data_IF_910169477352
#
_entry.id   IF_910169477352
#
_cell.length_a   1.000
_cell.length_b   1.000
_cell.length_c   1.000
_cell.angle_alpha   90.00
_cell.angle_beta   90.00
_cell.angle_gamma   90.00
#
_symmetry.space_group_name_H-M   'P 1'
#
loop_
_entity.id
_entity.type
_entity.pdbx_description
1 polymer ?
#
# COMPACT_ATOMS: atom_id res chain seq x y z
N UNK A 1 -1.92 -23.46 -15.97
CA UNK A 1 -1.73 -22.74 -15.01
C UNK A 1 -3.17 -22.35 -14.65
N UNK A 2 -3.64 -22.29 -13.16
CA UNK A 2 -5.03 -21.33 -13.08
C UNK A 2 -4.17 -20.24 -13.45
N UNK A 3 -5.05 -19.52 -14.44
CA UNK A 3 -5.15 -18.15 -14.33
C UNK A 3 -5.33 -17.53 -12.80
N UNK A 4 -4.72 -16.50 -12.07
CA UNK A 4 -5.14 -16.36 -10.91
C UNK A 4 -5.79 -15.16 -11.55
N UNK A 5 -6.79 -14.13 -11.10
CA UNK A 5 -8.13 -13.51 -11.18
C UNK A 5 -7.57 -12.10 -11.42
N UNK A 6 -6.85 -10.78 -11.81
CA UNK A 6 -6.16 -9.56 -11.69
C UNK A 6 -7.45 -9.18 -10.44
N UNK A 7 -6.53 -8.82 -9.60
CA UNK A 7 -7.38 -7.77 -8.37
C UNK A 7 -7.20 -6.48 -8.79
N UNK A 8 -7.73 -6.03 -8.59
CA UNK A 8 -8.20 -4.25 -8.85
C UNK A 8 -8.63 -3.29 -7.54
N UNK A 9 -7.42 -2.72 -6.66
CA UNK A 9 -7.59 -1.83 -5.65
C UNK A 9 -7.52 -0.33 -6.00
N UNK A 10 -7.81 0.59 -4.81
CA UNK A 10 -7.95 2.16 -5.44
C UNK A 10 -7.18 2.56 -4.50
N UNK A 11 -6.56 3.58 -4.14
CA UNK A 11 -6.05 4.61 -3.34
C UNK A 11 -7.40 5.22 -2.84
N UNK A 12 -7.52 5.69 -1.66
CA UNK A 12 -8.19 6.79 -1.23
C UNK A 12 -7.77 8.18 -1.00
N UNK A 13 -8.26 9.26 -1.04
CA UNK A 13 -7.74 10.43 -0.55
C UNK A 13 -7.04 10.54 0.80
N UNK A 14 -6.26 11.27 0.94
CA UNK A 14 -6.19 11.76 2.16
C UNK A 14 -5.74 12.67 2.62
N UNK A 15 -5.17 13.82 1.77
CA UNK A 15 -5.21 15.13 2.30
C UNK A 15 -5.05 16.41 1.40
N UNK A 16 -4.71 17.21 0.84
CA UNK A 16 -4.71 18.27 0.18
C UNK A 16 -3.80 17.91 -1.05
N UNK A 17 -4.87 18.18 -2.24
CA UNK A 17 -4.58 17.81 -3.45
C UNK A 17 -5.66 16.64 -3.77
N UNK A 18 -6.30 16.09 -2.52
CA UNK A 18 -7.34 14.64 -3.06
C UNK A 18 -8.61 15.07 -3.04
N UNK A 19 -9.00 16.12 -1.97
CA UNK A 19 -10.52 16.85 -2.16
C UNK A 19 -11.20 17.03 -3.63
N UNK A 20 -12.33 17.36 -2.93
CA UNK A 20 -13.42 18.07 -4.21
C UNK A 20 -12.30 19.75 -5.10
N UNK A 21 -12.43 19.54 -6.23
CA UNK A 21 -11.91 20.71 -6.76
C UNK A 21 -10.58 20.86 -6.56
N UNK A 22 -9.95 19.97 -6.51
CA UNK A 22 -8.27 20.18 -5.53
C UNK A 22 -8.04 20.51 -4.43
N UNK A 23 -9.22 20.38 -3.62
CA UNK A 23 -8.63 21.21 -2.06
C UNK A 23 -8.32 19.76 -0.82
N UNK A 24 -8.35 20.10 0.06
CA UNK A 24 -8.37 19.30 1.03
C UNK A 24 -9.57 18.29 1.18
N UNK A 25 -9.07 17.23 1.27
CA UNK A 25 -9.80 16.20 1.64
C UNK A 25 -10.19 15.51 2.92
N UNK A 26 -11.65 15.84 3.24
CA UNK A 26 -11.81 15.63 4.89
C UNK A 26 -12.55 14.03 5.01
N UNK A 27 -13.01 13.75 5.75
CA UNK A 27 -13.09 12.49 6.05
C UNK A 27 -14.81 11.86 5.32
N UNK A 28 -15.62 12.39 5.06
CA UNK A 28 -16.40 12.67 4.37
C UNK A 28 -16.21 12.00 3.09
N UNK A 29 -14.80 12.40 2.54
CA UNK A 29 -14.50 12.53 0.98
C UNK A 29 -13.88 10.88 1.17
N UNK A 30 -13.04 10.54 2.08
CA UNK A 30 -12.44 9.38 2.14
C UNK A 30 -13.60 8.60 2.52
N UNK A 31 -14.62 8.59 3.41
CA UNK A 31 -15.57 7.78 3.30
C UNK A 31 -16.63 7.27 1.86
N UNK A 32 -17.26 8.10 1.25
CA UNK A 32 -17.74 8.31 0.31
C UNK A 32 -16.85 7.34 -0.97
N UNK A 33 -15.56 7.54 -0.74
CA UNK A 33 -14.46 6.85 -2.42
C UNK A 33 -14.75 5.16 -1.62
N UNK A 34 -13.98 5.25 0.18
CA UNK A 34 -13.99 3.74 0.33
C UNK A 34 -15.61 3.02 0.27
N UNK A 35 -17.18 3.36 0.63
CA UNK A 35 -18.02 3.07 0.44
C UNK A 35 -18.15 2.67 -0.94
N UNK A 36 -17.65 3.58 -2.18
CA UNK A 36 -17.95 3.16 -3.45
C UNK A 36 -17.47 2.09 -3.90
N UNK A 37 -15.93 2.20 -3.62
CA UNK A 37 -15.26 0.84 -3.87
C UNK A 37 -16.05 -0.43 -3.13
N UNK A 38 -15.94 -0.45 -1.97
CA UNK A 38 -16.66 -1.61 -1.51
C UNK A 38 -18.18 -1.96 -2.06
N UNK A 39 -19.16 -1.34 -2.29
CA UNK A 39 -20.11 -1.45 -2.91
C UNK A 39 -20.35 -1.72 -4.29
N UNK A 40 -19.15 -1.53 -5.12
CA UNK A 40 -19.17 -1.64 -6.65
C UNK A 40 -18.47 -3.15 -7.13
N UNK A 41 -17.67 -3.39 -6.32
CA UNK A 41 -16.91 -4.75 -6.24
C UNK A 41 -15.25 -4.65 -6.59
N UNK A 42 -14.93 -3.99 -6.40
CA UNK A 42 -13.28 -3.57 -5.98
C UNK A 42 -13.05 -4.51 -5.17
N UNK A 43 -11.49 -4.72 -5.00
CA UNK A 43 -11.20 -5.98 -4.46
C UNK A 43 -10.09 -5.52 -2.89
N UNK A 44 -9.59 -4.01 -3.07
CA UNK A 44 -8.96 -3.32 -1.93
C UNK A 44 -9.09 -2.03 -2.32
N UNK A 45 -9.11 -1.58 -0.43
CA UNK A 45 -8.48 0.09 -0.55
C UNK A 45 -7.29 0.36 0.13
N UNK A 46 -6.44 1.84 -0.11
CA UNK A 46 -5.67 1.67 0.10
C UNK A 46 -5.43 3.80 0.83
N UNK A 47 -4.49 3.74 1.81
CA UNK A 47 -4.09 4.76 2.03
C UNK A 47 -2.17 4.75 2.20
N UNK A 48 -1.88 6.29 1.55
CA UNK A 48 -0.62 6.49 1.68
C UNK A 48 -0.37 6.67 2.90
N UNK A 49 0.90 6.91 3.60
CA UNK A 49 1.52 7.58 4.57
C UNK A 49 2.17 8.48 4.61
N UNK A 50 1.85 9.70 5.03
CA UNK A 50 2.63 11.09 5.02
C UNK A 50 1.94 11.82 6.01
N UNK A 51 3.25 12.62 7.24
CA UNK A 51 2.39 13.74 7.74
C UNK A 51 1.87 14.81 7.19
N UNK A 52 2.97 15.02 6.25
CA UNK A 52 2.70 16.43 5.33
C UNK A 52 3.66 15.82 3.90
N UNK A 53 3.64 16.53 2.89
CA UNK A 53 4.43 16.49 1.65
C UNK A 53 4.53 18.08 0.92
N UNK A 54 6.09 17.82 1.04
CA UNK A 54 6.72 19.53 1.02
C UNK A 54 7.19 19.06 -0.65
N UNK A 55 6.50 19.96 -1.49
CA UNK A 55 7.16 20.07 -2.85
C UNK A 55 8.55 20.96 -3.01
N UNK A 56 9.29 20.74 -3.62
CA UNK A 56 10.46 21.52 -4.46
C UNK A 56 10.46 22.88 -3.86
N UNK A 57 9.45 23.82 -4.06
CA UNK A 57 9.20 25.07 -4.11
C UNK A 57 9.24 25.37 -2.69
N UNK A 58 8.84 24.73 -1.48
CA UNK A 58 8.94 24.51 -0.44
C UNK A 58 7.44 24.73 -0.06
N UNK A 59 6.56 24.52 -0.78
CA UNK A 59 4.72 24.44 -0.65
C UNK A 59 4.25 23.09 0.03
N UNK A 60 3.52 23.34 1.09
CA UNK A 60 3.11 21.81 2.18
C UNK A 60 2.03 21.82 2.00
N UNK A 61 1.91 20.19 1.43
CA UNK A 61 0.40 20.15 1.64
C UNK A 61 0.20 18.89 2.90
N UNK A 62 -0.71 19.65 3.46
CA UNK A 62 -1.43 18.73 4.47
C UNK A 62 -1.57 17.72 4.53
N UNK A 63 -1.92 16.57 5.27
CA UNK A 63 -2.54 15.05 5.04
C UNK A 63 -2.54 14.44 6.44
N UNK A 64 -4.03 13.48 6.66
CA UNK A 64 -4.65 13.15 7.92
C UNK A 64 -3.57 12.06 8.11
N UNK A 65 -4.04 11.60 9.30
CA UNK A 65 -3.01 10.39 9.90
C UNK A 65 -3.74 9.08 9.03
N UNK A 66 -2.52 8.37 8.71
CA UNK A 66 -3.46 7.03 7.57
C UNK A 66 -3.89 6.27 8.26
N UNK A 67 -3.66 5.69 9.30
CA UNK A 67 -3.87 4.65 10.68
C UNK A 67 -5.20 5.07 10.80
N UNK A 68 -5.67 6.20 11.77
CA UNK A 68 -6.69 6.50 11.76
C UNK A 68 -7.71 6.28 11.08
N UNK A 69 -7.44 7.16 9.74
CA UNK A 69 -8.65 6.73 8.77
C UNK A 69 -8.75 5.45 8.42
N UNK A 70 -7.89 5.14 7.89
CA UNK A 70 -7.96 3.06 7.73
C UNK A 70 -8.57 2.40 8.76
N UNK A 71 -8.89 2.84 10.11
CA UNK A 71 -9.49 2.10 11.44
C UNK A 71 -11.26 2.63 10.90
N UNK A 72 -11.10 3.82 10.79
CA UNK A 72 -12.18 4.30 10.04
C UNK A 72 -13.18 3.22 8.72
N UNK A 73 -12.31 3.72 8.06
CA UNK A 73 -13.15 2.90 6.96
C UNK A 73 -13.09 1.28 6.97
N UNK A 74 -12.00 0.56 7.81
CA UNK A 74 -12.48 -0.67 8.56
C UNK A 74 -14.26 -0.84 8.58
N UNK A 75 -14.64 0.32 9.85
CA UNK A 75 -15.61 0.02 10.36
C UNK A 75 -16.90 0.66 9.66
N UNK A 76 -16.56 1.33 8.41
CA UNK A 76 -17.69 1.36 7.22
C UNK A 76 -17.98 0.41 6.23
N UNK A 77 -16.92 0.33 5.78
CA UNK A 77 -16.60 -1.38 5.32
C UNK A 77 -17.07 -2.63 5.07
N UNK A 78 -17.62 -3.47 4.40
CA UNK A 78 -17.73 -4.91 4.68
C UNK A 78 -16.71 -6.00 4.21
N UNK A 79 -16.36 -5.77 3.13
CA UNK A 79 -15.63 -6.34 1.78
C UNK A 79 -14.91 -6.26 1.41
N UNK A 80 -14.12 -4.90 1.06
CA UNK A 80 -12.69 -4.63 0.49
C UNK A 80 -11.46 -5.01 1.41
N UNK A 81 -11.06 -5.45 1.49
CA UNK A 81 -9.28 -5.46 1.49
C UNK A 81 -8.62 -4.11 1.85
N UNK A 82 -7.81 -3.92 2.91
CA UNK A 82 -7.97 -2.69 3.50
C UNK A 82 -6.03 -2.92 3.69
N UNK A 83 -4.90 -1.18 3.18
CA UNK A 83 -4.35 -1.54 3.20
C UNK A 83 -3.27 0.04 3.44
N UNK A 84 -1.88 -0.08 4.38
CA UNK A 84 -1.46 0.94 3.50
C UNK A 84 -0.57 0.93 2.26
N UNK A 85 -0.38 1.95 1.70
CA UNK A 85 0.41 1.68 0.31
C UNK A 85 1.72 2.96 0.45
N UNK A 86 2.20 2.98 1.23
CA UNK A 86 2.39 1.72 2.53
C UNK A 86 2.75 3.04 3.72
N UNK A 87 2.74 2.19 5.13
CA UNK A 87 2.87 2.67 6.24
C UNK A 87 4.85 2.75 6.36
N UNK A 88 5.00 4.47 7.19
CA UNK A 88 6.17 4.65 7.22
C UNK A 88 6.61 4.07 8.12
N UNK A 89 7.80 3.15 8.94
CA UNK A 89 7.99 2.28 9.79
C UNK A 89 8.83 3.07 10.56
N UNK A 90 9.03 4.60 10.32
CA UNK A 90 9.75 5.66 11.50
C UNK A 90 8.59 6.22 11.99
N UNK A 91 7.68 6.12 11.42
CA UNK A 91 6.77 6.76 12.24
C UNK A 91 6.42 6.08 13.85
N UNK A 92 5.70 5.04 13.44
CA UNK A 92 5.34 4.46 14.48
C UNK A 92 6.75 3.08 15.39
N UNK A 93 6.59 3.08 16.70
CA UNK A 93 7.22 1.58 17.12
C UNK A 93 6.88 0.50 16.78
N UNK A 94 7.72 -0.48 16.53
CA UNK A 94 7.60 -1.83 15.75
C UNK A 94 6.57 -2.70 17.10
N UNK A 95 6.36 -2.86 18.29
CA UNK A 95 5.53 -3.05 18.81
C UNK A 95 4.12 -2.85 18.98
N UNK A 96 4.49 -1.18 18.68
CA UNK A 96 2.69 -0.91 19.13
C UNK A 96 2.03 -0.93 17.26
N UNK A 97 3.06 -0.81 16.22
CA UNK A 97 2.35 -1.10 15.16
C UNK A 97 2.04 -2.44 15.17
N UNK A 98 2.44 -4.01 15.44
CA UNK A 98 2.10 -4.55 15.42
C UNK A 98 0.52 -5.00 16.54
N UNK A 99 0.34 -4.29 17.19
CA UNK A 99 -0.66 -4.57 17.90
C UNK A 99 -1.42 -3.44 17.28
N UNK A 100 -1.76 -2.57 16.78
CA UNK A 100 -2.66 -1.86 15.80
C UNK A 100 -2.84 -2.75 14.70
N UNK A 101 -2.32 -3.56 14.29
CA UNK A 101 -2.22 -4.31 13.16
C UNK A 101 -3.18 -5.46 13.48
N UNK A 102 -3.17 -5.93 14.41
CA UNK A 102 -3.70 -7.39 15.09
C UNK A 102 -5.18 -6.72 15.43
N UNK A 103 -4.92 -5.34 16.36
CA UNK A 103 -6.38 -4.68 16.60
C UNK A 103 -7.06 -4.43 15.57
N UNK A 104 -6.48 -3.91 14.23
CA UNK A 104 -7.69 -3.33 13.12
C UNK A 104 -8.05 -4.63 11.98
N UNK A 105 -7.13 -6.03 11.95
CA UNK A 105 -7.69 -7.24 11.19
C UNK A 105 -8.76 -7.74 12.08
N UNK A 106 -9.18 -7.64 13.38
CA UNK A 106 -9.87 -8.02 14.27
C UNK A 106 -11.39 -7.57 14.37
N UNK A 107 -10.78 -5.95 14.12
CA UNK A 107 -12.11 -4.48 13.67
C UNK A 107 -12.51 -5.24 12.35
N UNK A 108 -11.94 -5.13 11.61
CA UNK A 108 -12.17 -5.55 9.69
C UNK A 108 -12.88 -6.61 9.74
N UNK A 109 -12.82 -7.55 10.21
CA UNK A 109 -12.98 -8.83 10.21
C UNK A 109 -12.37 -10.10 9.57
N UNK A 110 -10.92 -9.68 9.60
CA UNK A 110 -9.48 -10.33 8.89
C UNK A 110 -9.46 -9.84 7.06
N UNK A 111 -9.21 -8.27 7.42
CA UNK A 111 -9.33 -7.78 5.83
C UNK A 111 -8.39 -6.86 5.63
N UNK A 112 -7.12 -6.67 6.59
CA UNK A 112 -5.90 -6.54 6.51
C UNK A 112 -4.91 -6.85 6.10
N UNK A 113 -4.53 -6.11 5.07
CA UNK A 113 -3.11 -5.94 4.10
C UNK A 113 -1.83 -5.25 5.06
N UNK A 114 -1.09 -5.35 5.91
CA UNK A 114 0.01 -4.52 6.79
C UNK A 114 0.62 -3.94 5.10
N UNK A 115 0.62 -2.94 4.63
CA UNK A 115 1.89 -2.23 3.48
C UNK A 115 2.47 -1.90 4.79
N UNK A 116 4.26 -1.75 4.48
CA UNK A 116 5.35 -1.43 4.82
C UNK A 116 6.00 -1.32 4.01
N UNK A 117 7.01 0.19 4.69
CA UNK A 117 8.05 0.74 3.54
C UNK A 117 8.97 1.35 4.89
N UNK A 118 10.34 1.83 4.37
CA UNK A 118 11.86 2.56 5.13
C UNK A 118 10.91 4.22 5.31
N UNK A 119 10.33 4.85 4.49
CA UNK A 119 10.15 5.84 3.89
C UNK A 119 11.48 6.62 3.46
N UNK A 120 11.27 7.63 3.00
CA UNK A 120 11.09 8.39 1.87
C UNK A 120 11.57 10.14 1.61
N UNK A 121 10.48 10.69 2.54
CA UNK A 121 10.07 12.18 2.14
C UNK A 121 11.27 13.10 3.39
N UNK A 122 12.55 13.34 3.13
CA UNK A 122 13.46 13.71 4.22
C UNK A 122 12.81 15.23 5.28
N UNK A 123 11.94 16.04 4.37
CA UNK A 123 11.00 17.08 4.93
C UNK A 123 10.09 16.88 6.12
N UNK A 124 8.75 15.85 6.07
CA UNK A 124 8.75 15.08 7.26
C UNK A 124 9.09 14.57 8.28
N UNK A 125 10.04 14.09 8.01
CA UNK A 125 11.08 13.44 9.17
C UNK A 125 11.88 15.00 9.77
N UNK A 126 12.41 15.98 9.49
CA UNK A 126 13.00 16.96 9.63
C UNK A 126 11.72 17.80 11.10
N UNK A 127 10.25 17.82 10.22
CA UNK A 127 9.49 18.45 10.38
C UNK A 127 8.77 17.97 12.12
N UNK A 128 8.43 16.56 12.26
CA UNK A 128 8.22 15.87 13.02
C UNK A 128 9.76 15.42 13.90
N UNK A 129 10.67 15.51 13.96
CA UNK A 129 12.11 15.61 14.65
C UNK A 129 12.30 13.83 14.64
N UNK A 130 12.10 13.59 13.50
CA UNK A 130 11.94 12.13 13.54
C UNK A 130 14.01 11.38 12.81
N UNK A 131 14.53 10.18 12.72
CA UNK A 131 15.51 10.28 12.57
C UNK A 131 16.02 9.90 11.16
N UNK A 132 16.19 10.50 10.17
CA UNK A 132 16.80 10.76 8.54
C UNK A 132 18.01 9.69 8.64
N UNK A 133 19.24 9.49 9.50
CA UNK A 133 19.78 8.41 9.11
C UNK A 133 19.24 6.89 9.40
N UNK A 134 20.20 5.98 9.09
CA UNK A 134 20.46 4.73 8.89
C UNK A 134 18.50 4.05 8.46
N UNK A 135 17.39 4.61 7.45
CA UNK A 135 16.39 4.18 7.47
C UNK A 135 16.30 2.37 6.87
N UNK A 136 17.14 2.31 6.32
CA UNK A 136 17.06 0.67 5.92
C UNK A 136 17.52 -0.06 6.86
N UNK A 137 18.21 0.49 7.49
CA UNK A 137 18.52 -0.06 8.86
C UNK A 137 17.92 -0.32 9.79
N UNK A 138 16.80 0.75 10.45
CA UNK A 138 15.95 0.53 11.48
C UNK A 138 14.97 0.08 10.42
N UNK A 139 14.51 -0.12 9.55
CA UNK A 139 13.22 -0.42 8.86
C UNK A 139 13.82 -2.07 8.75
N UNK A 140 14.59 -2.64 9.03
CA UNK A 140 15.40 -4.29 8.96
C UNK A 140 14.90 -4.59 10.35
N UNK A 141 15.39 -3.96 11.60
CA UNK A 141 15.06 -4.83 12.79
C UNK A 141 13.59 -4.21 12.98
N UNK A 142 13.10 -3.04 12.47
CA UNK A 142 11.53 -2.64 13.03
C UNK A 142 10.76 -3.92 11.84
N UNK A 143 10.64 -4.40 11.01
CA UNK A 143 10.21 -5.39 10.20
C UNK A 143 10.37 -6.50 10.54
N UNK A 144 11.48 -7.38 11.03
CA UNK A 144 11.47 -8.55 12.19
C UNK A 144 10.87 -8.03 12.97
N UNK A 145 10.73 -7.26 13.83
CA UNK A 145 9.91 -7.73 15.14
C UNK A 145 8.31 -7.61 14.62
N UNK A 146 8.32 -6.78 13.76
CA UNK A 146 6.28 -6.80 13.58
C UNK A 146 6.08 -8.17 12.96
N UNK A 147 6.59 -8.55 11.76
CA UNK A 147 6.60 -10.12 11.34
C UNK A 147 6.69 -10.94 12.04
N UNK A 148 7.40 -11.52 13.27
CA UNK A 148 7.42 -12.26 14.47
C UNK A 148 6.17 -12.15 14.98
N UNK A 149 5.54 -10.79 15.74
CA UNK A 149 4.82 -10.82 16.67
C UNK A 149 3.66 -10.96 15.84
N UNK A 150 3.28 -10.37 14.63
CA UNK A 150 1.97 -10.81 13.78
C UNK A 150 1.89 -11.88 13.51
N UNK A 151 2.77 -12.79 13.75
CA UNK A 151 2.76 -14.43 13.54
C UNK A 151 2.86 -15.37 14.81
N UNK A 152 2.29 -14.15 16.03
CA UNK A 152 1.95 -14.85 17.33
C UNK A 152 2.98 -15.53 18.11
N UNK A 153 4.80 -15.14 17.70
CA UNK A 153 6.12 -15.35 18.14
C UNK A 153 5.77 -14.44 19.65
N UNK A 154 6.26 -14.68 20.79
CA UNK A 154 6.70 -14.00 21.49
C UNK A 154 8.33 -13.66 21.18
N UNK A 155 8.60 -12.46 21.23
CA UNK A 155 10.24 -11.69 20.68
C UNK A 155 10.72 -11.27 21.94
N UNK A 156 11.81 -11.27 21.97
CA UNK A 156 13.34 -10.83 22.85
C UNK A 156 14.09 -10.32 21.53
N UNK A 157 14.28 -9.10 21.60
CA UNK A 157 15.25 -8.45 19.82
C UNK A 157 16.10 -7.21 20.99
N UNK A 158 17.19 -7.61 20.97
CA UNK A 158 18.08 -7.02 21.76
C UNK A 158 18.73 -6.41 19.91
N UNK A 159 18.26 -4.71 18.93
CA UNK A 159 19.15 -4.18 17.95
C UNK A 159 19.67 -3.11 18.33
N UNK A 160 20.53 -2.44 17.03
CA UNK A 160 21.01 -1.38 17.54
C UNK A 160 19.71 -0.13 17.35
N UNK A 161 18.81 0.09 17.07
CA UNK A 161 18.07 0.81 17.06
C UNK A 161 16.92 0.61 17.98
N UNK A 162 16.45 -1.00 18.07
CA UNK A 162 14.93 -1.46 18.83
C UNK A 162 15.30 -2.64 19.22
N UNK A 163 14.56 -2.13 20.78
CA UNK A 163 14.39 -3.27 21.79
C UNK A 163 13.54 -3.77 22.31
N UNK A 164 12.97 -4.72 21.97
CA UNK A 164 11.92 -5.49 22.67
C UNK A 164 12.39 -6.70 24.20
N UNK A 165 11.23 -7.09 25.26
CA UNK A 165 11.54 -7.87 25.57
C UNK A 165 10.24 -8.88 26.00
N UNK A 166 10.39 -10.13 25.94
CA UNK A 166 9.36 -10.92 26.05
C UNK A 166 7.81 -10.69 25.42
N UNK A 167 7.90 -9.52 24.11
CA UNK A 167 6.69 -8.98 24.16
C UNK A 167 5.76 -10.13 22.99
N UNK A 168 4.86 -9.92 23.33
CA UNK A 168 3.63 -10.83 22.32
C UNK A 168 2.65 -9.87 22.25
N UNK A 169 1.86 -10.53 21.62
CA UNK A 169 0.27 -10.35 20.91
C UNK A 169 -1.09 -10.65 21.91
N UNK A 170 -1.68 -10.04 22.42
CA UNK A 170 -2.67 -10.21 23.52
C UNK A 170 -3.75 -9.79 23.54
N UNK A 171 -5.00 -9.71 22.31
CA UNK A 171 -5.12 -11.32 21.95
C UNK A 171 -4.64 -11.77 20.76
N UNK A 172 -3.92 -12.52 20.47
CA UNK A 172 -3.18 -12.72 19.26
C UNK A 172 -4.05 -12.50 18.19
N UNK A 173 -3.54 -12.13 16.69
CA UNK A 173 -4.29 -12.18 15.34
C UNK A 173 -5.26 -13.54 15.65
N UNK A 174 -5.87 -13.61 14.91
CA UNK A 174 -7.00 -14.79 14.28
C UNK A 174 -6.69 -15.03 13.14
N UNK A 175 -5.73 -15.05 12.66
CA UNK A 175 -5.12 -15.57 10.99
C UNK A 175 -3.53 -14.75 10.62
N UNK A 176 -2.68 -15.44 10.27
CA UNK A 176 -1.83 -14.52 9.44
C UNK A 176 -2.02 -13.84 8.65
N UNK A 177 -1.70 -12.19 9.10
CA UNK A 177 -2.14 -10.88 8.35
C UNK A 177 -0.57 -10.86 7.59
N UNK A 178 -0.75 -10.72 6.54
CA UNK A 178 -0.31 -10.37 5.01
C UNK A 178 0.76 -9.34 5.18
N UNK A 179 1.74 -9.72 4.69
CA UNK A 179 2.73 -8.23 5.35
C UNK A 179 3.32 -7.77 3.55
N UNK A 180 2.66 -6.41 3.08
CA UNK A 180 3.17 -6.07 1.66
C UNK A 180 4.08 -5.00 1.99
N UNK A 181 5.57 -5.29 1.41
CA UNK A 181 6.84 -4.19 1.38
C UNK A 181 6.91 -3.87 0.03
N UNK A 182 7.05 -2.62 0.08
CA UNK A 182 7.45 -1.58 -1.00
C UNK A 182 9.41 -1.40 -1.01
N UNK A 183 9.42 -1.20 -1.96
CA UNK A 183 11.41 -1.36 -2.50
C UNK A 183 11.34 -1.88 -3.71
N UNK A 184 13.01 -0.95 -4.23
CA UNK A 184 13.38 -2.12 -5.25
C UNK A 184 15.06 -2.25 -5.16
N UNK A 185 15.56 -1.81 -3.97
CA UNK A 185 16.82 -1.65 -3.94
C UNK A 185 17.04 -2.61 -3.39
N UNK A 186 18.73 -3.16 -3.77
CA UNK A 186 19.12 -4.90 -3.25
C UNK A 186 19.09 -4.90 -1.90
N UNK A 187 18.94 -4.36 -0.97
CA UNK A 187 18.48 -4.64 0.74
C UNK A 187 17.09 -5.12 1.07
N UNK A 188 16.46 -3.84 0.18
CA UNK A 188 15.15 -3.94 0.64
C UNK A 188 14.57 -5.17 -0.31
N UNK A 189 14.99 -6.00 -1.36
CA UNK A 189 14.61 -7.01 -2.33
C UNK A 189 15.00 -8.33 -1.07
N UNK A 190 16.55 -8.67 -0.78
CA UNK A 190 16.51 -9.08 0.72
C UNK A 190 15.58 -9.18 1.97
N UNK A 191 14.90 -7.76 1.72
CA UNK A 191 14.08 -7.81 3.43
C UNK A 191 12.54 -8.49 2.78
N UNK A 192 12.01 -8.13 1.52
CA UNK A 192 10.99 -9.01 0.61
C UNK A 192 11.28 -10.20 0.82
N UNK A 193 12.20 -10.67 0.20
CA UNK A 193 12.38 -12.01 0.46
C UNK A 193 12.40 -13.17 1.20
N UNK A 194 12.59 -12.44 2.10
CA UNK A 194 12.69 -12.90 3.51
C UNK A 194 11.30 -13.13 4.66
N UNK A 195 10.99 -11.73 4.46
CA UNK A 195 9.50 -11.35 5.44
C UNK A 195 8.17 -10.79 4.34
N UNK A 196 8.47 -10.78 3.42
CA UNK A 196 6.87 -10.50 3.11
C UNK A 196 6.03 -11.45 1.90
N UNK A 197 4.65 -11.38 2.30
CA UNK A 197 3.82 -11.98 1.72
C UNK A 197 3.36 -11.23 0.26
N UNK A 198 3.01 -9.65 -0.06
CA UNK A 198 3.23 -9.41 -1.18
C UNK A 198 4.89 -8.29 -1.09
N UNK A 199 4.84 -7.77 -2.62
CA UNK A 199 6.04 -6.82 -3.61
C UNK A 199 5.13 -5.56 -3.89
N UNK A 200 5.10 -4.71 -3.89
CA UNK A 200 4.55 -3.40 -4.47
C UNK A 200 5.72 -2.49 -5.02
N UNK A 201 5.81 -2.49 -6.31
CA UNK A 201 6.31 -1.11 -7.16
C UNK A 201 5.08 -0.24 -7.97
N UNK A 202 5.53 1.21 -8.15
CA UNK A 202 4.59 2.18 -7.93
C UNK A 202 5.77 3.71 -9.16
N UNK A 203 5.24 4.20 -9.72
CA UNK A 203 3.81 4.38 -9.82
C UNK A 203 3.92 4.55 -10.96
N UNK A 204 2.83 4.15 -12.01
CA UNK A 204 3.21 3.69 -13.51
C UNK A 204 1.69 4.11 -14.51
N UNK A 205 1.79 4.27 -15.67
CA UNK A 205 0.84 3.90 -16.31
C UNK A 205 0.58 2.29 -16.94
N UNK A 206 0.45 2.09 -18.77
CA UNK A 206 0.97 0.65 -18.78
C UNK A 206 2.65 0.38 -18.80
N UNK A 207 2.32 -1.42 -18.22
CA UNK A 207 4.04 -1.44 -18.06
C UNK A 207 5.02 -0.93 -19.09
N UNK A 208 6.06 -0.79 -18.16
CA UNK A 208 7.45 -0.70 -18.90
C UNK A 208 8.74 -1.29 -18.44
N UNK A 209 9.79 -1.16 -19.27
CA UNK A 209 11.13 -1.86 -19.07
C UNK A 209 11.36 -1.91 -17.57
N UNK A 210 10.86 -0.62 -16.73
CA UNK A 210 11.76 -0.40 -15.40
C UNK A 210 10.93 -1.32 -14.71
N UNK A 211 9.15 -1.65 -14.64
CA UNK A 211 8.38 -2.55 -14.25
C UNK A 211 9.13 -4.01 -14.39
N UNK A 212 9.66 -4.02 -15.70
CA UNK A 212 10.28 -5.60 -16.53
C UNK A 212 11.46 -5.87 -15.07
N UNK A 213 11.92 -4.71 -14.96
CA UNK A 213 13.65 -4.97 -14.23
C UNK A 213 13.52 -5.32 -13.19
N UNK A 214 12.43 -4.47 -12.42
CA UNK A 214 12.15 -4.91 -11.10
C UNK A 214 11.75 -6.15 -10.65
N UNK A 215 10.25 -6.41 -12.01
CA UNK A 215 10.00 -8.62 -11.60
C UNK A 215 10.91 -8.92 -11.60
N UNK A 216 12.32 -8.96 -12.64
CA UNK A 216 13.20 -10.16 -12.79
C UNK A 216 14.02 -9.60 -11.38
N UNK A 217 14.29 -8.82 -10.96
CA UNK A 217 14.99 -8.21 -9.71
C UNK A 217 14.46 -9.01 -8.53
N UNK A 218 12.81 -8.83 -8.28
CA UNK A 218 12.35 -9.70 -7.04
C UNK A 218 12.53 -11.13 -7.46
N UNK A 219 12.68 -11.69 -8.76
CA UNK A 219 12.57 -12.95 -9.15
C UNK A 219 14.22 -13.70 -8.27
N UNK A 220 15.35 -12.94 -8.60
CA UNK A 220 16.45 -13.26 -8.47
C UNK A 220 16.72 -13.03 -7.08
N UNK A 221 16.04 -12.05 -6.07
CA UNK A 221 15.84 -11.90 -4.71
C UNK A 221 15.37 -13.81 -3.87
N UNK A 222 14.04 -13.77 -4.25
CA UNK A 222 13.45 -14.92 -3.92
C UNK A 222 14.34 -16.15 -4.44
N UNK A 223 14.96 -16.81 -5.47
CA UNK A 223 15.26 -17.45 -5.96
C UNK A 223 16.72 -17.56 -4.95
N UNK A 224 17.70 -16.60 -4.51
CA UNK A 224 18.39 -16.57 -3.88
C UNK A 224 18.53 -16.79 -2.05
N UNK A 225 16.90 -16.42 -1.93
CA UNK A 225 17.03 -16.87 -0.87
C UNK A 225 16.01 -18.30 -0.76
N UNK A 226 16.27 -18.84 -1.57
CA UNK A 226 15.62 -20.52 -1.41
C UNK A 226 13.89 -20.30 -1.65
N UNK A 227 12.90 -18.77 -2.12
CA UNK A 227 11.52 -18.95 -1.85
C UNK A 227 11.15 -19.18 -3.21
N UNK A 228 10.01 -19.90 -3.16
CA UNK A 228 9.15 -20.09 -4.39
C UNK A 228 8.87 -18.63 -4.88
N UNK A 229 8.60 -18.42 -6.56
CA UNK A 229 8.41 -17.55 -7.33
C UNK A 229 6.83 -17.02 -6.86
N UNK A 230 5.92 -17.65 -6.77
CA UNK A 230 4.55 -17.40 -5.65
C UNK A 230 4.43 -17.66 -4.36
N UNK A 231 5.36 -17.23 -3.75
CA UNK A 231 5.30 -17.20 -2.63
C UNK A 231 4.91 -15.26 -1.62
N UNK A 232 4.89 -14.97 -3.23
CA UNK A 232 5.48 -13.19 -2.86
C UNK A 232 4.51 -12.69 -4.25
N UNK A 233 3.34 -12.52 -3.65
CA UNK A 233 2.13 -11.90 -4.39
C UNK A 233 2.94 -10.27 -5.30
N UNK A 234 2.44 -10.29 -6.64
CA UNK A 234 3.31 -9.16 -7.23
C UNK A 234 2.19 -8.04 -7.51
N UNK A 235 2.41 -6.87 -6.72
CA UNK A 235 1.30 -5.88 -6.70
C UNK A 235 1.96 -4.17 -7.87
N UNK A 236 1.56 -3.74 -8.30
CA UNK A 236 1.66 -2.78 -8.91
C UNK A 236 0.88 -1.31 -8.91
N UNK A 237 1.18 -0.34 -8.50
CA UNK A 237 0.56 1.06 -8.37
C UNK A 237 0.46 1.55 -9.64
N UNK A 238 -0.38 1.87 -10.16
CA UNK A 238 -0.78 2.68 -11.49
C UNK A 238 -1.51 3.84 -11.26
N UNK A 239 -1.29 5.13 -12.19
CA UNK A 239 -2.48 5.63 -12.29
C UNK A 239 -3.44 5.93 -13.16
N UNK A 240 -4.62 5.94 -12.93
CA UNK A 240 -5.88 6.25 -13.76
C UNK A 240 -6.75 7.23 -13.91
N UNK A 241 -7.09 8.04 -14.87
CA UNK A 241 -7.56 9.31 -15.34
C UNK A 241 -8.81 8.59 -15.70
N UNK A 242 -10.12 9.52 -15.33
CA UNK A 242 -11.15 9.30 -15.70
C UNK A 242 -11.35 10.91 -16.76
N UNK A 243 -11.19 10.73 -17.99
CA UNK A 243 -11.30 11.70 -18.75
C UNK A 243 -12.65 12.70 -18.80
N UNK A 244 -14.33 11.90 -18.49
CA UNK A 244 -14.91 12.51 -18.33
C UNK A 244 -14.98 13.89 -16.81
N UNK A 245 -13.84 14.09 -16.25
CA UNK A 245 -13.51 14.33 -15.02
C UNK A 245 -12.52 15.75 -14.89
N UNK A 246 -12.44 16.33 -14.44
CA UNK A 246 -11.03 17.55 -14.49
C UNK A 246 -10.31 17.44 -13.38
N UNK A 247 -8.98 17.65 -14.07
CA UNK A 247 -7.94 17.33 -13.19
C UNK A 247 -7.10 18.54 -13.06
N UNK A 248 -6.55 19.32 -11.84
CA UNK A 248 -5.79 20.44 -11.97
C UNK A 248 -4.82 20.37 -12.84
N UNK A 249 -3.57 19.03 -12.23
CA UNK A 249 -2.64 19.00 -12.23
C UNK A 249 -2.47 17.12 -13.03
N UNK A 250 -2.81 17.06 -14.14
CA UNK A 250 -2.93 15.69 -14.60
C UNK A 250 -1.40 14.87 -14.60
N UNK A 251 -1.59 13.80 -13.92
CA UNK A 251 -0.29 12.89 -14.31
C UNK A 251 0.31 12.36 -15.98
N UNK A 252 1.50 12.94 -16.31
CA UNK A 252 1.77 12.53 -17.90
C UNK A 252 1.85 10.65 -17.62
N UNK A 253 1.86 9.89 -16.98
CA UNK A 253 1.98 8.52 -16.75
C UNK A 253 0.39 8.27 -16.33
N UNK A 254 -0.80 8.93 -16.33
CA UNK A 254 -2.21 8.26 -15.97
C UNK A 254 -2.51 7.98 -17.30
N UNK A 255 -2.92 6.60 -17.21
CA UNK A 255 -3.79 6.35 -18.67
C UNK A 255 -5.62 6.41 -18.58
N UNK A 256 -6.09 6.59 -19.27
CA UNK A 256 -7.59 6.80 -19.98
C UNK A 256 -8.18 5.84 -19.13
N UNK A 257 -9.05 5.45 -18.23
CA UNK A 257 -9.82 4.89 -17.33
C UNK A 257 -10.78 3.49 -18.75
N UNK A 258 -10.90 3.71 -19.96
CA UNK A 258 -11.32 2.95 -20.80
C UNK A 258 -10.18 1.76 -21.45
N UNK A 259 -9.08 2.21 -21.17
CA UNK A 259 -7.64 1.42 -21.60
C UNK A 259 -7.31 0.48 -20.65
N UNK A 260 -7.71 0.41 -18.77
CA UNK A 260 -7.60 -0.57 -17.82
C UNK A 260 -7.67 -2.02 -17.87
N UNK A 261 -8.32 -2.71 -18.99
CA UNK A 261 -8.42 -3.50 -19.21
C UNK A 261 -7.63 -4.47 -20.50
N UNK A 262 -7.02 -3.53 -21.14
CA UNK A 262 -5.62 -4.11 -21.91
C UNK A 262 -4.39 -4.00 -21.01
N UNK A 263 -4.38 -2.93 -20.42
CA UNK A 263 -3.25 -2.61 -19.27
C UNK A 263 -2.94 -3.62 -18.62
N UNK A 264 -4.53 -3.78 -17.98
CA UNK A 264 -4.00 -5.19 -16.52
C UNK A 264 -4.01 -6.41 -17.17
N UNK A 265 -4.43 -6.88 -18.69
CA UNK A 265 -4.15 -8.26 -19.27
C UNK A 265 -2.28 -8.06 -19.07
N UNK A 266 -1.66 -6.87 -19.80
CA UNK A 266 -0.58 -6.56 -20.03
C UNK A 266 0.32 -6.82 -18.34
N UNK A 267 -0.10 -6.22 -17.48
CA UNK A 267 0.52 -6.27 -16.42
C UNK A 267 0.30 -8.01 -15.88
N UNK A 268 -1.02 -8.46 -16.10
CA UNK A 268 -0.96 -10.28 -16.25
C UNK A 268 -0.15 -11.21 -16.27
N UNK A 269 0.33 -10.24 -17.68
CA UNK A 269 1.36 -11.64 -18.40
C UNK A 269 2.90 -11.37 -18.29
N UNK A 270 2.95 -10.35 -17.51
CA UNK A 270 3.77 -10.19 -16.76
C UNK A 270 4.30 -10.82 -15.13
N UNK A 271 3.01 -11.51 -14.86
CA UNK A 271 2.72 -12.21 -13.34
C UNK A 271 2.45 -11.05 -12.37
N UNK A 272 2.29 -9.72 -12.64
CA UNK A 272 1.47 -9.45 -11.61
C UNK A 272 0.02 -9.48 -11.33
N UNK A 273 -0.42 -9.57 -10.37
CA UNK A 273 -1.72 -10.02 -10.08
C UNK A 273 -2.53 -8.98 -9.09
N UNK A 274 -2.69 -8.26 -8.40
CA UNK A 274 -2.92 -6.91 -7.80
C UNK A 274 -2.72 -5.97 -8.55
N UNK A 275 -3.23 -5.05 -9.25
CA UNK A 275 -3.21 -3.33 -9.62
C UNK A 275 -3.92 -2.22 -8.18
N UNK A 276 -3.23 -1.86 -7.94
CA UNK A 276 -3.56 -0.79 -6.81
C UNK A 276 -3.37 0.92 -7.72
N UNK A 277 -4.68 1.06 -7.81
CA UNK A 277 -4.71 2.72 -8.82
C UNK A 277 -5.00 3.56 -7.57
N UNK A 278 -4.18 4.62 -7.99
CA UNK A 278 -4.00 6.19 -7.99
C UNK A 278 -5.40 6.47 -9.00
N UNK A 279 -6.83 6.67 -8.67
CA UNK A 279 -7.58 7.39 -9.80
C UNK A 279 -7.63 9.19 -9.46
N UNK A 280 -7.77 9.66 -10.88
CA UNK A 280 -7.80 10.67 -11.17
C UNK A 280 -8.79 11.23 -11.98
N UNK A 281 -9.92 12.27 -11.21
CA UNK A 281 -9.95 12.71 -9.75
C UNK A 281 -9.89 11.45 -8.65
N UNK A 282 -10.06 11.41 -7.55
CA UNK A 282 -10.49 10.32 -6.56
C UNK A 282 -11.89 11.02 -5.95
N UNK A 283 -12.36 10.63 -7.05
CA UNK A 283 -14.01 11.03 -6.77
C UNK A 283 -14.68 9.08 -6.56
N UNK A 284 -16.11 8.98 -6.00
CA UNK A 284 -16.86 7.95 -6.22
C UNK A 284 -17.54 7.59 -7.67
N UNK A 285 -17.56 8.85 -9.00
CA UNK A 285 -17.88 8.38 -9.89
C UNK A 285 -16.52 8.05 -10.38
N UNK A 286 -15.12 8.39 -10.41
CA UNK A 286 -13.94 7.65 -10.86
C UNK A 286 -13.86 6.13 -10.40
N UNK A 287 -14.60 5.88 -9.19
CA UNK A 287 -14.22 4.50 -8.22
C UNK A 287 -15.25 3.65 -9.52
N UNK A 288 -16.53 4.00 -9.59
CA UNK A 288 -17.66 3.59 -10.23
C UNK A 288 -17.28 2.59 -12.02
N UNK A 289 -16.39 4.51 -12.48
CA UNK A 289 -15.50 4.06 -13.71
C UNK A 289 -14.54 2.63 -14.16
N UNK A 290 -14.23 3.13 -12.78
CA UNK A 290 -12.87 1.54 -13.07
C UNK A 290 -13.69 0.49 -11.86
N UNK A 291 -14.84 0.28 -11.56
CA UNK A 291 -15.19 -0.83 -11.43
C UNK A 291 -16.16 -1.56 -12.61
N UNK A 292 -16.46 -0.65 -13.14
CA UNK A 292 -17.12 -0.75 -14.75
C UNK A 292 -15.88 -1.58 -15.50
N UNK A 293 -14.97 -0.76 -15.83
CA UNK A 293 -13.82 -1.75 -16.44
C UNK A 293 -13.11 -2.86 -16.18
N UNK A 294 -13.38 -2.97 -14.94
CA UNK A 294 -12.96 -4.19 -14.24
C UNK A 294 -13.81 -5.25 -14.39
N UNK A 295 -15.19 -5.11 -14.63
CA UNK A 295 -16.54 -6.31 -15.46
C UNK A 295 -15.52 -6.85 -16.54
N UNK A 296 -14.73 -5.70 -17.26
CA UNK A 296 -14.37 -6.52 -18.70
C UNK A 296 -13.30 -7.15 -18.55
N UNK A 297 -12.31 -7.09 -17.41
CA UNK A 297 -11.47 -8.18 -17.36
C UNK A 297 -11.77 -10.05 -17.24
N UNK A 298 -12.99 -10.34 -17.11
CA UNK A 298 -13.75 -11.09 -16.81
C UNK A 298 -14.78 -12.11 -17.59
N UNK A 299 -14.86 -10.99 -19.02
CA UNK A 299 -15.47 -11.56 -20.27
C UNK A 299 -14.44 -12.38 -20.70
#
# INVERSE_FOLDING_TARGET
MRTVDMKIGVMLPLGAGDGPDGGMAGWKDVRAVAEAADQSGLDSVWLADHFLYRDPEGQVFGMHDSWTLLSAVAAVTSRVELGNMVLCASFRDPGLTAKMAATLDEVSGGRLTLGVGAGWHDPEYEAFGLPTDHRVGRFTEWLEIVARLIRGETVTYEGKYYKVHEANLDPAPLRQIPILVAGHRPRMMQLIAQWADAWNTAWYGAPNLQVEERLETLRQALETANRPPEAVARTAGIIVRDPDQSVADPSPQAIPVQDLPEVSAAYQKLGVNHLIISPEPMTPRSIERIAEAKQQLTQ
#
